data_IF_160839939071
#
_entry.id   IF_160839939071
#
_cell.length_a   1.000
_cell.length_b   1.000
_cell.length_c   1.000
_cell.angle_alpha   90.00
_cell.angle_beta   90.00
_cell.angle_gamma   90.00
#
_symmetry.space_group_name_H-M   'P 1'
#
loop_
_entity.id
_entity.type
_entity.pdbx_description
1 polymer ?
#
# COMPACT_ATOMS: atom_id res chain seq x y z
N UNK A 1 -33.28 -2.17 -28.30
CA UNK A 1 -32.18 -1.22 -28.05
C UNK A 1 -31.73 -1.02 -26.68
N UNK A 2 -30.51 -1.23 -26.16
CA UNK A 2 -29.94 -0.71 -25.33
C UNK A 2 -29.47 0.84 -25.00
N UNK A 3 -30.18 0.94 -24.02
CA UNK A 3 -30.11 2.73 -23.83
C UNK A 3 -28.29 3.19 -24.20
N UNK A 4 -28.04 4.12 -24.68
CA UNK A 4 -26.57 4.96 -24.92
C UNK A 4 -26.58 6.28 -24.34
N UNK A 5 -26.30 6.90 -23.96
CA UNK A 5 -25.28 8.56 -23.95
C UNK A 5 -24.42 9.04 -24.33
N UNK A 6 -24.86 9.30 -25.73
CA UNK A 6 -23.77 9.58 -26.40
C UNK A 6 -22.75 10.90 -26.25
N UNK A 7 -23.98 11.69 -25.77
CA UNK A 7 -23.32 13.42 -25.61
C UNK A 7 -23.07 13.95 -23.94
N UNK A 8 -22.58 14.95 -24.01
CA UNK A 8 -22.60 15.47 -22.41
C UNK A 8 -24.01 15.74 -21.56
N UNK A 9 -24.68 16.11 -22.78
CA UNK A 9 -26.25 16.60 -22.36
C UNK A 9 -27.07 15.49 -22.06
N UNK A 10 -26.58 14.30 -22.71
CA UNK A 10 -27.99 12.90 -22.29
C UNK A 10 -27.34 12.53 -20.83
N UNK A 11 -26.18 12.29 -20.71
CA UNK A 11 -25.89 12.22 -19.13
C UNK A 11 -25.89 13.35 -18.10
N UNK A 12 -26.06 14.04 -18.46
CA UNK A 12 -26.70 14.94 -17.22
C UNK A 12 -29.06 14.72 -17.32
N UNK A 13 -29.34 14.16 -18.97
CA UNK A 13 -30.52 14.19 -18.79
C UNK A 13 -30.44 12.52 -17.87
N UNK A 14 -29.63 11.77 -17.60
CA UNK A 14 -29.95 10.61 -17.14
C UNK A 14 -29.60 10.92 -15.74
N UNK A 15 -28.34 12.10 -15.25
CA UNK A 15 -28.43 11.92 -14.13
C UNK A 15 -29.30 12.62 -13.20
N UNK A 16 -30.03 13.63 -14.49
CA UNK A 16 -31.40 14.25 -13.94
C UNK A 16 -32.68 13.27 -13.38
N UNK A 17 -33.03 12.20 -14.21
CA UNK A 17 -33.70 11.34 -14.53
C UNK A 17 -33.59 10.42 -13.03
N UNK A 18 -32.24 10.15 -13.02
CA UNK A 18 -32.24 9.01 -11.80
C UNK A 18 -32.28 10.06 -10.08
N UNK A 19 -31.89 11.12 -10.12
CA UNK A 19 -32.04 12.14 -8.98
C UNK A 19 -33.19 12.20 -8.42
N UNK A 20 -34.17 12.88 -9.65
CA UNK A 20 -35.74 12.97 -9.64
C UNK A 20 -36.48 11.44 -8.98
N UNK A 21 -36.05 10.78 -8.87
CA UNK A 21 -36.77 9.32 -8.32
C UNK A 21 -35.69 9.09 -7.02
N UNK A 22 -34.82 9.53 -6.84
CA UNK A 22 -34.11 9.64 -5.16
C UNK A 22 -34.71 10.28 -3.94
N UNK A 23 -35.57 11.70 -4.82
CA UNK A 23 -35.50 12.67 -3.36
C UNK A 23 -34.31 12.61 -2.14
N UNK A 24 -33.17 12.68 -2.91
CA UNK A 24 -31.88 12.80 -1.93
C UNK A 24 -31.18 14.20 -1.64
N UNK A 25 -30.67 14.14 -0.56
CA UNK A 25 -29.50 15.17 -0.36
C UNK A 25 -28.20 14.61 -0.59
N UNK A 26 -27.39 15.54 -2.68
CA UNK A 26 -26.49 14.71 -2.56
C UNK A 26 -25.72 14.97 -1.72
N UNK A 27 -24.45 13.96 -1.94
CA UNK A 27 -23.24 13.83 -1.31
C UNK A 27 -21.87 15.10 -1.92
N UNK A 28 -21.31 15.50 -0.67
CA UNK A 28 -20.31 16.57 -1.55
C UNK A 28 -19.13 15.43 -1.78
N UNK A 29 -19.17 14.52 -1.26
CA UNK A 29 -17.58 13.11 -1.40
C UNK A 29 -18.73 11.77 -1.48
N UNK A 30 -18.46 11.19 -2.15
CA UNK A 30 -18.42 9.79 -2.52
C UNK A 30 -17.64 8.73 -2.98
N UNK A 31 -17.40 7.18 -2.41
CA UNK A 31 -16.99 6.59 -2.73
C UNK A 31 -16.88 4.72 -2.71
N UNK A 32 -16.49 3.82 -3.13
CA UNK A 32 -16.91 2.24 -3.09
C UNK A 32 -15.43 1.92 -2.34
N UNK A 33 -15.82 1.65 -1.05
CA UNK A 33 -14.53 1.00 -0.23
C UNK A 33 -14.87 -0.63 -0.46
N UNK A 34 -13.41 -1.52 0.28
CA UNK A 34 -13.62 -2.56 -0.14
C UNK A 34 -12.95 -2.77 1.42
N UNK A 35 -12.70 -4.10 2.51
CA UNK A 35 -11.85 -4.12 3.68
C UNK A 35 -10.43 -4.57 3.34
N UNK A 36 -9.45 -3.56 3.73
CA UNK A 36 -8.15 -3.61 3.31
C UNK A 36 -7.76 -5.09 3.61
N UNK A 37 -6.38 -5.58 2.21
CA UNK A 37 -6.37 -7.27 1.87
C UNK A 37 -5.22 -6.89 2.63
N UNK A 38 -4.56 -5.95 3.75
CA UNK A 38 -3.25 -6.61 4.36
C UNK A 38 -3.98 -7.80 5.10
N UNK A 39 -3.08 -8.89 4.36
CA UNK A 39 -2.88 -10.10 5.10
C UNK A 39 -2.32 -10.15 6.05
N UNK A 40 -1.83 -9.14 6.81
CA UNK A 40 -1.04 -9.45 8.01
C UNK A 40 -1.50 -8.57 9.51
N UNK A 41 -2.96 -8.38 9.59
CA UNK A 41 -3.50 -7.75 10.46
C UNK A 41 -4.81 -8.39 10.43
N UNK A 42 -5.09 -8.87 12.02
CA UNK A 42 -6.31 -9.51 12.17
C UNK A 42 -7.57 -8.11 11.58
N UNK A 43 -8.24 -8.58 10.69
CA UNK A 43 -8.83 -7.19 10.26
C UNK A 43 -9.50 -6.70 10.83
N UNK A 44 -9.52 -5.37 11.28
CA UNK A 44 -10.74 -4.54 11.82
C UNK A 44 -11.87 -4.58 10.84
N UNK A 45 -12.88 -4.51 11.40
CA UNK A 45 -14.02 -4.23 10.10
C UNK A 45 -14.13 -3.15 9.60
N UNK A 46 -13.72 -1.98 10.30
CA UNK A 46 -13.43 -0.97 9.61
C UNK A 46 -12.27 -0.09 8.90
N UNK A 47 -11.28 -1.17 9.01
CA UNK A 47 -10.34 -0.62 7.44
C UNK A 47 -10.37 -1.14 6.44
N UNK A 48 -11.14 0.27 5.87
CA UNK A 48 -10.91 -0.41 4.09
C UNK A 48 -10.02 0.40 3.05
N UNK A 49 -9.99 0.17 1.87
CA UNK A 49 -9.56 0.66 0.99
C UNK A 49 -10.50 1.64 0.39
N UNK A 50 -10.11 2.60 -0.45
CA UNK A 50 -11.49 2.61 -1.34
C UNK A 50 -10.74 2.90 -3.20
N UNK A 51 -11.51 2.33 -3.81
CA UNK A 51 -11.70 2.46 -5.32
C UNK A 51 -11.23 3.64 -5.99
N UNK A 52 -12.05 4.50 -5.56
CA UNK A 52 -11.90 5.84 -5.97
C UNK A 52 -13.21 6.79 -5.22
N UNK A 53 -12.25 7.30 -5.05
CA UNK A 53 -13.13 9.08 -4.09
C UNK A 53 -13.68 10.21 -5.20
N UNK A 54 -14.84 10.36 -5.04
CA UNK A 54 -15.52 11.70 -6.30
C UNK A 54 -15.82 12.47 -5.25
N UNK A 55 -15.94 13.72 -5.81
CA UNK A 55 -15.91 15.14 -5.31
C UNK A 55 -17.45 15.40 -6.31
N UNK A 56 -17.87 16.85 -5.99
CA UNK A 56 -19.55 17.29 -5.97
C UNK A 56 -19.53 17.34 -7.42
N UNK A 57 -18.15 17.29 -8.22
CA UNK A 57 -18.34 17.24 -9.80
C UNK A 57 -18.84 15.73 -10.32
N UNK A 58 -19.29 14.65 -9.64
CA UNK A 58 -19.12 13.48 -10.67
C UNK A 58 -20.11 13.07 -9.86
N UNK A 59 -21.19 13.92 -9.97
CA UNK A 59 -22.90 13.21 -9.38
C UNK A 59 -23.26 11.81 -9.73
N UNK A 60 -23.44 11.61 -11.09
CA UNK A 60 -24.03 10.13 -11.97
C UNK A 60 -23.45 9.05 -11.07
N UNK A 61 -22.14 8.71 -11.13
CA UNK A 61 -22.07 7.55 -10.35
C UNK A 61 -22.42 7.52 -9.09
N UNK A 62 -22.89 8.45 -8.35
CA UNK A 62 -23.41 8.52 -6.93
C UNK A 62 -25.03 8.17 -6.51
N UNK A 63 -25.24 9.02 -7.83
CA UNK A 63 -27.05 9.16 -7.84
C UNK A 63 -27.11 7.21 -8.55
N UNK A 64 -26.69 6.65 -9.08
CA UNK A 64 -26.51 5.26 -9.68
C UNK A 64 -26.74 4.36 -8.53
N UNK A 65 -25.37 4.58 -7.43
CA UNK A 65 -25.29 3.76 -6.17
C UNK A 65 -26.70 4.10 -5.83
N UNK A 66 -26.89 5.24 -5.13
CA UNK A 66 -27.74 5.25 -4.08
C UNK A 66 -29.18 4.82 -4.72
N UNK A 67 -29.20 4.41 -5.87
CA UNK A 67 -30.41 3.93 -6.37
C UNK A 67 -30.75 2.52 -6.32
N UNK A 68 -29.35 1.78 -6.13
CA UNK A 68 -29.17 0.89 -6.48
C UNK A 68 -29.51 -0.07 -4.29
N UNK A 69 -28.71 0.93 -3.52
CA UNK A 69 -28.50 0.69 -2.33
C UNK A 69 -29.84 1.23 -1.37
N UNK A 70 -30.58 1.60 -1.83
CA UNK A 70 -31.83 2.86 -1.91
C UNK A 70 -31.22 3.64 -0.44
N UNK A 71 -30.23 4.59 -1.16
CA UNK A 71 -29.84 5.58 -0.20
C UNK A 71 -30.85 6.99 -0.40
N UNK A 72 -31.05 7.39 0.59
CA UNK A 72 -32.11 8.46 0.13
C UNK A 72 -31.52 9.92 0.50
N UNK A 73 -29.88 10.23 1.22
CA UNK A 73 -28.72 11.17 1.24
C UNK A 73 -28.50 11.28 2.86
N UNK A 74 -27.43 12.26 3.26
CA UNK A 74 -26.96 12.24 4.39
C UNK A 74 -25.19 11.49 4.60
N UNK A 75 -25.12 11.51 5.77
CA UNK A 75 -23.92 11.01 5.47
C UNK A 75 -23.46 10.32 6.61
N UNK A 76 -23.17 8.79 5.72
CA UNK A 76 -22.63 7.70 6.13
C UNK A 76 -22.29 6.60 5.09
N UNK A 77 -22.47 5.14 5.63
CA UNK A 77 -22.37 3.93 4.81
C UNK A 77 -23.12 3.21 4.43
N UNK A 78 -22.92 2.18 3.51
CA UNK A 78 -23.96 0.95 3.27
C UNK A 78 -23.40 -0.19 2.34
N UNK A 79 -23.33 -1.35 3.39
CA UNK A 79 -22.79 -2.07 2.95
C UNK A 79 -23.55 -2.94 1.13
N UNK A 80 -22.50 -3.24 0.14
CA UNK A 80 -22.62 -3.52 -1.39
C UNK A 80 -22.76 -4.63 -1.42
N UNK A 81 -23.49 -5.42 -2.12
CA UNK A 81 -23.35 -6.87 -2.82
C UNK A 81 -22.90 -6.70 -4.21
N UNK A 82 -21.86 -8.06 -4.59
CA UNK A 82 -21.61 -8.01 -5.93
C UNK A 82 -22.85 -7.79 -7.11
N UNK A 83 -24.08 -8.12 -6.57
CA UNK A 83 -25.23 -8.50 -7.33
C UNK A 83 -25.86 -7.00 -7.31
N UNK A 84 -25.92 -5.75 -6.70
CA UNK A 84 -26.07 -4.82 -6.41
C UNK A 84 -24.81 -4.04 -7.00
N UNK A 85 -23.46 -3.91 -6.85
CA UNK A 85 -22.51 -3.86 -8.00
C UNK A 85 -22.42 -3.54 -9.62
N UNK A 86 -23.13 -5.09 -9.60
CA UNK A 86 -23.41 -5.83 -11.09
C UNK A 86 -24.55 -4.92 -11.69
N UNK A 87 -25.56 -4.80 -10.89
CA UNK A 87 -26.70 -3.89 -11.56
C UNK A 87 -26.35 -2.19 -11.56
N UNK A 88 -25.57 -1.45 -10.75
CA UNK A 88 -24.82 -0.36 -10.64
C UNK A 88 -24.07 0.11 -12.08
N UNK A 89 -23.65 -1.36 -12.07
CA UNK A 89 -22.47 -1.54 -13.67
C UNK A 89 -23.37 -1.22 -14.82
N UNK A 90 -24.47 -2.05 -14.96
CA UNK A 90 -25.72 -2.09 -15.72
C UNK A 90 -26.04 -0.89 -16.45
N UNK A 91 -26.58 -0.08 -15.22
CA UNK A 91 -27.44 1.09 -15.16
C UNK A 91 -26.27 2.33 -15.25
N UNK A 92 -24.98 2.18 -15.11
CA UNK A 92 -23.78 3.44 -15.06
C UNK A 92 -23.54 3.05 -17.00
N UNK A 93 -23.43 1.87 -17.95
CA UNK A 93 -23.00 1.26 -18.43
C UNK A 93 -22.97 2.23 -19.80
N UNK A 94 -24.25 2.99 -20.14
CA UNK A 94 -24.83 3.79 -21.23
C UNK A 94 -23.81 5.29 -21.04
N UNK A 95 -23.51 5.60 -20.08
CA UNK A 95 -22.43 6.21 -20.48
C UNK A 95 -21.21 6.31 -20.91
N UNK A 96 -20.84 4.72 -20.90
CA UNK A 96 -19.86 4.75 -21.97
C UNK A 96 -19.81 5.36 -23.44
N UNK A 97 -20.47 5.40 -24.07
CA UNK A 97 -21.14 6.36 -25.10
C UNK A 97 -20.65 7.44 -25.58
N UNK A 98 -19.90 8.09 -24.69
CA UNK A 98 -19.91 9.69 -24.43
C UNK A 98 -18.68 9.92 -24.26
N UNK A 99 -17.96 9.92 -25.76
CA UNK A 99 -16.10 9.76 -25.29
C UNK A 99 -15.32 11.10 -25.16
N UNK A 100 -16.51 12.06 -24.61
CA UNK A 100 -15.77 13.45 -24.28
C UNK A 100 -15.47 13.34 -23.05
N UNK A 101 -15.95 12.41 -22.31
CA UNK A 101 -14.87 12.65 -21.13
C UNK A 101 -14.76 10.91 -20.49
N UNK A 102 -13.75 10.77 -19.94
CA UNK A 102 -13.28 9.05 -19.15
C UNK A 102 -15.01 9.12 -18.21
N UNK A 103 -14.84 7.47 -17.77
CA UNK A 103 -15.58 7.06 -16.91
C UNK A 103 -14.92 6.16 -15.72
N UNK A 104 -14.45 7.27 -15.29
CA UNK A 104 -13.06 6.09 -14.24
C UNK A 104 -14.12 5.08 -12.75
N UNK A 105 -15.73 6.01 -12.81
CA UNK A 105 -15.78 5.13 -11.91
C UNK A 105 -16.49 3.61 -12.35
N UNK A 106 -17.08 3.40 -13.65
CA UNK A 106 -17.93 2.61 -14.46
C UNK A 106 -16.65 1.61 -14.37
N UNK A 107 -15.23 2.10 -15.34
CA UNK A 107 -13.90 1.07 -15.07
C UNK A 107 -13.67 0.40 -14.16
N UNK A 108 -13.57 1.29 -13.13
CA UNK A 108 -12.28 0.37 -11.82
C UNK A 108 -14.05 -0.39 -11.21
N UNK A 109 -14.83 -0.46 -10.92
CA UNK A 109 -16.48 -1.14 -11.07
C UNK A 109 -16.51 -2.41 -11.55
N UNK A 110 -16.13 -2.46 -13.43
CA UNK A 110 -16.16 -3.67 -13.81
C UNK A 110 -14.72 -4.57 -13.46
N UNK A 111 -13.96 -4.12 -13.03
CA UNK A 111 -12.73 -4.42 -12.90
C UNK A 111 -12.73 -5.15 -11.86
N UNK A 112 -13.50 -4.80 -10.40
CA UNK A 112 -13.51 -5.53 -9.20
C UNK A 112 -14.90 -6.03 -9.48
N UNK A 113 -15.70 -6.28 -10.09
CA UNK A 113 -16.83 -6.68 -10.20
C UNK A 113 -16.36 -8.53 -10.16
N UNK A 114 -17.44 -9.67 -9.15
CA UNK A 114 -16.72 -10.63 -8.83
C UNK A 114 -15.29 -10.29 -8.45
N UNK A 115 -14.56 -10.05 -7.71
CA UNK A 115 -13.67 -10.10 -6.77
C UNK A 115 -14.42 -10.38 -5.41
N UNK A 116 -13.65 -11.04 -4.60
CA UNK A 116 -14.00 -11.81 -3.25
C UNK A 116 -12.87 -11.38 -2.37
N UNK A 117 -13.82 -10.55 -1.22
CA UNK A 117 -12.43 -10.34 -0.13
C UNK A 117 -12.94 -10.76 1.04
N UNK A 118 -13.91 -11.70 1.03
CA UNK A 118 -14.19 -12.63 2.31
C UNK A 118 -15.16 -13.48 2.24
N UNK A 119 -15.76 -14.18 2.90
CA UNK A 119 -16.45 -15.24 2.41
C UNK A 119 -17.96 -15.05 2.53
N UNK A 120 -18.54 -14.09 2.73
CA UNK A 120 -19.83 -13.56 2.88
C UNK A 120 -20.39 -12.63 1.33
N UNK A 121 -19.37 -12.67 0.83
CA UNK A 121 -19.82 -11.78 0.03
C UNK A 121 -20.36 -10.10 -0.22
N UNK A 122 -20.37 -9.73 0.75
CA UNK A 122 -20.79 -8.43 1.46
C UNK A 122 -19.69 -7.21 1.40
N UNK A 123 -18.54 -7.65 0.80
CA UNK A 123 -17.45 -6.80 0.91
C UNK A 123 -17.47 -5.55 0.74
N UNK A 124 -18.08 -5.33 -0.28
CA UNK A 124 -18.08 -3.74 -0.71
C UNK A 124 -18.92 -3.03 0.18
N UNK A 125 -18.45 -1.50 0.55
CA UNK A 125 -18.59 -0.23 1.02
C UNK A 125 -19.17 0.97 0.69
N UNK A 126 -20.61 1.12 -0.04
CA UNK A 126 -20.92 2.50 -0.86
C UNK A 126 -20.84 3.60 0.42
N UNK A 127 -20.15 4.79 0.37
CA UNK A 127 -19.61 5.44 1.32
C UNK A 127 -20.19 6.99 0.64
N UNK A 128 -21.31 7.88 1.06
CA UNK A 128 -21.58 9.12 1.08
C UNK A 128 -21.66 10.41 1.97
N UNK A 129 -20.95 10.97 1.82
CA UNK A 129 -20.81 12.04 2.56
C UNK A 129 -21.42 13.35 2.13
N UNK A 130 -22.34 14.46 2.80
CA UNK A 130 -23.32 15.26 2.59
C UNK A 130 -22.69 16.31 2.67
N UNK A 131 -22.00 16.69 4.34
CA UNK A 131 -20.95 17.46 4.49
C UNK A 131 -19.99 17.63 5.04
N UNK A 132 -18.64 17.14 4.40
CA UNK A 132 -17.17 17.03 4.93
C UNK A 132 -17.13 17.60 6.33
N UNK A 133 -17.75 18.67 6.21
CA UNK A 133 -17.48 19.75 7.66
C UNK A 133 -18.45 19.40 9.04
N UNK A 134 -19.53 18.49 8.87
CA UNK A 134 -20.07 17.76 9.81
C UNK A 134 -19.31 16.84 10.46
N UNK A 135 -19.14 16.64 11.54
CA UNK A 135 -18.66 15.39 12.54
C UNK A 135 -19.20 14.05 12.34
N UNK A 136 -18.54 12.82 12.40
CA UNK A 136 -19.17 11.47 11.92
C UNK A 136 -18.48 10.83 12.87
N UNK A 137 -19.12 9.96 13.21
CA UNK A 137 -18.96 8.75 13.58
C UNK A 137 -18.38 8.00 13.09
N UNK A 138 -19.13 7.35 11.71
CA UNK A 138 -19.21 6.59 10.76
C UNK A 138 -17.54 6.49 10.33
N UNK A 139 -16.94 5.14 10.57
CA UNK A 139 -15.28 5.00 10.56
C UNK A 139 -15.41 5.43 9.18
N UNK A 140 -15.77 4.84 8.03
CA UNK A 140 -15.58 4.84 6.60
C UNK A 140 -15.65 6.29 5.69
N UNK A 141 -16.68 7.22 6.36
CA UNK A 141 -16.57 8.58 6.00
C UNK A 141 -15.66 9.37 6.50
N UNK A 142 -14.96 8.77 7.66
CA UNK A 142 -13.35 9.25 7.75
C UNK A 142 -12.38 9.09 7.41
N UNK A 143 -12.46 7.66 6.71
CA UNK A 143 -11.50 7.36 5.53
C UNK A 143 -11.50 7.80 4.40
N UNK A 144 -12.57 8.64 4.08
CA UNK A 144 -12.73 9.09 2.86
C UNK A 144 -12.73 10.02 2.85
N UNK A 145 -12.96 10.63 3.89
CA UNK A 145 -12.73 12.04 3.69
C UNK A 145 -10.84 12.32 3.95
N UNK A 146 -10.15 11.58 4.60
CA UNK A 146 -8.60 11.61 4.81
C UNK A 146 -8.16 11.23 2.76
N UNK A 147 -8.93 10.28 2.70
CA UNK A 147 -8.38 9.85 1.15
C UNK A 147 -8.58 11.04 0.43
N UNK A 148 -10.03 11.77 0.44
CA UNK A 148 -10.17 12.99 -0.56
C UNK A 148 -9.04 14.01 -0.37
N UNK A 149 -8.92 14.03 0.72
CA UNK A 149 -7.95 15.52 1.27
C UNK A 149 -6.54 15.15 0.97
N UNK A 150 -5.84 13.79 0.95
CA UNK A 150 -4.69 13.57 0.76
C UNK A 150 -4.46 13.88 -1.31
N UNK A 151 -5.76 14.02 -1.93
CA UNK A 151 -5.44 13.93 -3.57
C UNK A 151 -4.63 12.77 -4.29
N UNK A 152 -4.54 11.44 -2.95
CA UNK A 152 -4.10 10.24 -3.93
C UNK A 152 -4.98 9.95 -4.78
N UNK A 153 -6.45 10.31 -4.98
CA UNK A 153 -6.88 9.71 -6.21
C UNK A 153 -6.20 10.28 -7.86
N UNK A 154 -5.74 11.66 -7.32
CA UNK A 154 -5.35 12.18 -8.57
C UNK A 154 -3.69 12.02 -8.79
N UNK A 155 -3.18 11.24 -8.23
CA UNK A 155 -1.87 10.14 -8.20
C UNK A 155 -1.83 9.12 -9.66
N UNK A 156 -1.35 9.51 -11.08
CA UNK A 156 -1.52 8.53 -11.76
C UNK A 156 -0.53 7.13 -10.94
N UNK A 157 -1.04 6.21 -11.82
CA UNK A 157 -0.74 4.50 -11.92
C UNK A 157 1.16 4.59 -11.64
N UNK A 158 1.93 4.26 -10.75
CA UNK A 158 3.40 3.75 -10.97
C UNK A 158 3.93 4.82 -10.17
N UNK A 159 3.19 6.46 -10.47
CA UNK A 159 3.64 7.64 -9.07
C UNK A 159 3.61 7.47 -8.54
N UNK A 160 5.10 7.61 -7.64
CA UNK A 160 4.94 7.61 -6.09
C UNK A 160 5.31 9.30 -5.78
N UNK A 161 4.29 9.87 -4.74
CA UNK A 161 4.05 10.90 -4.08
C UNK A 161 4.09 10.70 -2.87
N UNK A 162 4.51 11.71 -2.00
CA UNK A 162 4.62 11.90 -0.69
C UNK A 162 3.73 12.43 -0.04
N UNK A 163 3.66 12.12 1.51
CA UNK A 163 3.09 13.35 2.18
C UNK A 163 3.75 12.90 3.92
N UNK A 164 3.42 14.74 4.36
CA UNK A 164 3.17 15.87 3.37
C UNK A 164 4.15 16.04 2.47
N UNK A 165 3.56 16.82 1.74
CA UNK A 165 4.16 17.52 0.53
C UNK A 165 5.17 18.15 0.98
N UNK A 166 5.49 18.95 1.75
CA UNK A 166 6.52 19.84 2.38
C UNK A 166 6.81 19.79 4.13
N UNK A 167 8.44 19.49 4.62
CA UNK A 167 8.77 19.34 5.75
C UNK A 167 8.81 18.00 6.16
N UNK A 168 9.97 17.28 5.49
CA UNK A 168 10.48 15.76 6.24
C UNK A 168 10.94 16.21 7.64
N UNK A 169 11.17 15.20 8.20
CA UNK A 169 12.23 14.83 9.17
C UNK A 169 13.76 14.59 8.84
N UNK A 170 14.60 14.56 9.43
CA UNK A 170 16.18 13.99 8.98
C UNK A 170 16.55 13.06 8.51
N UNK A 171 15.44 11.87 8.41
CA UNK A 171 15.56 10.42 7.87
C UNK A 171 15.14 11.02 6.24
N UNK A 172 13.98 11.49 6.28
CA UNK A 172 13.13 11.94 4.63
C UNK A 172 14.15 12.59 4.31
N UNK A 173 14.74 13.91 4.65
CA UNK A 173 15.81 14.32 3.87
C UNK A 173 16.79 13.55 3.66
N UNK A 174 17.62 13.18 4.05
CA UNK A 174 18.63 11.66 3.91
C UNK A 174 18.32 11.06 2.98
N UNK A 175 17.00 10.75 2.62
CA UNK A 175 16.70 9.35 1.94
C UNK A 175 16.24 10.42 0.72
N UNK A 176 15.62 11.44 0.55
CA UNK A 176 15.29 12.09 -0.55
C UNK A 176 16.56 12.76 -1.46
N UNK A 177 17.68 13.03 -0.45
CA UNK A 177 18.55 13.52 -0.97
C UNK A 177 19.74 12.26 -2.12
N UNK A 178 19.57 11.09 -1.25
CA UNK A 178 19.94 9.72 -2.03
C UNK A 178 19.05 9.13 -3.29
N UNK A 179 17.91 8.90 -2.89
CA UNK A 179 17.06 8.88 -3.62
C UNK A 179 15.95 9.32 -3.93
N UNK A 180 15.69 10.52 -4.78
CA UNK A 180 15.04 11.28 -5.04
C UNK A 180 13.82 10.74 -5.97
N UNK A 181 12.44 10.89 -5.23
CA UNK A 181 11.27 10.52 -5.73
C UNK A 181 11.11 9.15 -5.34
N UNK A 182 12.00 8.12 -4.96
CA UNK A 182 11.82 6.80 -4.65
C UNK A 182 11.39 6.03 -3.37
N UNK A 183 10.29 5.48 -3.22
CA UNK A 183 9.95 4.60 -2.13
C UNK A 183 10.78 3.81 -1.19
N UNK A 184 10.83 4.09 0.24
CA UNK A 184 11.74 3.46 0.96
C UNK A 184 11.27 1.73 0.53
N UNK A 185 11.34 1.09 -0.34
CA UNK A 185 10.79 -0.32 -1.14
C UNK A 185 12.24 -0.32 -1.68
N UNK A 186 13.30 -1.82 -1.03
CA UNK A 186 14.81 -1.60 -1.66
C UNK A 186 14.36 -2.16 -3.34
N UNK A 187 13.26 -2.97 -3.67
CA UNK A 187 12.99 -3.19 -5.13
C UNK A 187 12.91 -2.17 -5.91
N UNK A 188 12.42 -0.75 -5.19
CA UNK A 188 12.01 0.12 -6.29
C UNK A 188 13.37 0.94 -6.52
N UNK A 189 14.65 0.72 -6.05
CA UNK A 189 15.92 1.48 -6.23
C UNK A 189 16.58 0.88 -7.32
N UNK A 190 17.30 1.53 -7.81
CA UNK A 190 17.82 1.58 -8.98
C UNK A 190 18.77 -0.04 -8.66
N UNK A 191 18.88 -1.17 -9.21
CA UNK A 191 19.47 -2.01 -8.82
C UNK A 191 20.98 -2.16 -9.99
N UNK A 192 22.37 -1.52 -9.25
CA UNK A 192 23.20 -1.01 -9.72
C UNK A 192 24.00 -2.33 -9.61
N UNK A 193 24.38 -2.81 -10.94
CA UNK A 193 24.91 -4.37 -10.69
C UNK A 193 26.24 -4.34 -10.09
N UNK A 194 27.30 -3.12 -10.49
CA UNK A 194 28.61 -2.66 -9.89
C UNK A 194 28.45 -2.95 -8.01
N UNK A 195 27.59 -2.29 -7.65
CA UNK A 195 27.12 -2.17 -5.76
C UNK A 195 26.44 -3.04 -5.21
N UNK A 196 25.67 -3.63 -5.80
CA UNK A 196 24.47 -4.94 -5.66
C UNK A 196 25.20 -6.16 -5.02
N UNK A 197 25.07 -7.02 -4.10
CA UNK A 197 25.05 -8.24 -4.43
C UNK A 197 23.84 -9.26 -3.00
N UNK A 198 23.61 -10.26 -3.71
CA UNK A 198 22.22 -10.58 -3.15
C UNK A 198 23.30 -12.22 -2.12
N UNK A 199 22.73 -12.49 -1.14
CA UNK A 199 23.33 -13.65 -0.42
C UNK A 199 21.62 -14.73 0.07
N UNK A 200 22.35 -15.98 0.07
CA UNK A 200 21.23 -16.88 0.37
C UNK A 200 21.27 -17.12 1.80
N UNK A 201 20.17 -16.70 2.69
CA UNK A 201 20.66 -18.26 4.23
C UNK A 201 20.53 -19.26 4.71
N UNK A 202 20.09 -20.20 3.15
CA UNK A 202 20.29 -21.82 3.44
C UNK A 202 21.41 -21.61 3.05
N UNK A 203 22.09 -23.15 2.74
CA UNK A 203 22.71 -23.68 1.60
C UNK A 203 21.68 -24.55 0.86
N UNK A 204 22.10 -24.27 -0.55
CA UNK A 204 21.34 -24.65 -1.93
C UNK A 204 20.18 -23.90 -2.19
N UNK A 205 20.49 -22.42 -1.67
CA UNK A 205 19.29 -21.53 -2.26
C UNK A 205 17.76 -22.01 -1.12
N UNK A 206 17.61 -22.95 -0.30
CA UNK A 206 16.47 -23.39 0.80
C UNK A 206 16.07 -21.77 1.25
N UNK A 207 15.15 -21.46 1.24
CA UNK A 207 13.84 -20.57 1.81
C UNK A 207 13.47 -20.83 3.05
N UNK A 208 12.71 -21.19 3.61
CA UNK A 208 12.48 -21.63 4.53
C UNK A 208 13.38 -22.63 5.44
N UNK A 209 13.06 -22.00 6.61
CA UNK A 209 13.63 -23.22 7.62
C UNK A 209 12.67 -24.92 8.62
N UNK A 210 13.32 -25.93 8.72
CA UNK A 210 12.39 -26.59 9.14
C UNK A 210 13.07 -27.11 10.40
N UNK A 211 14.12 -26.60 11.02
CA UNK A 211 14.78 -26.88 12.21
C UNK A 211 15.10 -25.84 12.94
N UNK A 212 15.68 -25.73 13.96
CA UNK A 212 16.01 -24.70 14.82
C UNK A 212 17.98 -24.63 14.34
N UNK A 213 18.62 -25.95 14.10
CA UNK A 213 19.30 -25.28 13.76
C UNK A 213 19.88 -24.49 12.15
N UNK A 214 18.65 -25.07 11.23
CA UNK A 214 18.56 -23.83 10.08
C UNK A 214 18.44 -22.13 10.04
N UNK A 215 17.47 -22.43 11.35
CA UNK A 215 17.31 -21.00 12.24
C UNK A 215 18.40 -20.46 12.58
N UNK A 216 18.97 -21.37 13.31
CA UNK A 216 20.97 -20.86 13.79
C UNK A 216 21.40 -20.27 12.82
N UNK A 217 21.40 -21.16 11.61
CA UNK A 217 22.24 -20.60 10.10
C UNK A 217 22.02 -19.45 9.31
N UNK A 218 20.29 -19.22 9.45
CA UNK A 218 20.01 -17.90 8.65
C UNK A 218 20.28 -16.96 9.74
N UNK A 219 20.06 -16.67 10.73
CA UNK A 219 20.59 -16.30 11.94
C UNK A 219 21.69 -15.81 12.07
N UNK A 220 22.43 -16.56 11.81
CA UNK A 220 24.40 -16.34 12.00
C UNK A 220 24.64 -15.71 10.49
N UNK A 221 24.07 -15.83 9.75
CA UNK A 221 24.46 -15.13 7.98
C UNK A 221 24.15 -13.62 8.19
N UNK A 222 22.91 -13.48 8.42
CA UNK A 222 22.28 -12.28 8.70
C UNK A 222 23.26 -11.25 9.74
N UNK A 223 23.69 -12.05 10.70
CA UNK A 223 24.43 -10.91 11.69
C UNK A 223 26.24 -10.48 10.72
N UNK A 224 26.43 -12.00 10.16
CA UNK A 224 27.82 -12.25 9.94
C UNK A 224 28.34 -11.20 8.74
N UNK A 225 27.03 -10.80 7.83
CA UNK A 225 26.66 -9.86 7.03
C UNK A 225 26.41 -8.06 7.28
N UNK A 226 25.94 -8.09 8.60
CA UNK A 226 25.50 -6.76 9.34
C UNK A 226 26.82 -6.19 9.85
N UNK A 227 27.69 -7.47 10.67
CA UNK A 227 29.22 -7.37 11.35
C UNK A 227 29.89 -6.85 10.41
N UNK A 228 30.02 -7.21 8.93
CA UNK A 228 30.77 -7.03 7.97
C UNK A 228 30.82 -5.24 7.57
N UNK A 229 29.54 -4.97 7.38
CA UNK A 229 29.32 -3.94 6.71
C UNK A 229 29.44 -2.70 7.97
N UNK A 230 29.96 -2.92 9.27
CA UNK A 230 30.65 -1.96 10.30
C UNK A 230 30.03 -1.31 11.07
N UNK A 231 28.27 -0.99 10.82
CA UNK A 231 28.23 -0.47 12.47
C UNK A 231 26.97 -0.76 13.23
N UNK A 232 27.39 -0.74 14.42
CA UNK A 232 26.84 -1.01 15.44
C UNK A 232 24.93 -0.14 15.85
N UNK A 233 25.18 0.72 15.72
CA UNK A 233 24.06 1.66 15.84
C UNK A 233 23.49 1.63 14.45
N UNK A 234 21.90 1.01 14.32
CA UNK A 234 21.00 0.97 12.71
C UNK A 234 19.88 1.11 13.12
N UNK A 235 19.88 2.19 11.69
CA UNK A 235 18.49 2.04 11.36
C UNK A 235 17.81 0.83 10.59
N UNK A 236 16.23 0.53 11.49
CA UNK A 236 15.39 -0.26 10.79
C UNK A 236 14.14 0.19 10.35
N UNK A 237 14.00 0.19 8.97
CA UNK A 237 12.65 0.79 8.02
C UNK A 237 11.75 -0.17 8.08
N UNK A 238 10.69 -0.34 7.79
CA UNK A 238 9.49 -1.33 7.36
C UNK A 238 8.90 -0.53 6.90
N UNK A 239 8.18 -1.12 6.03
CA UNK A 239 7.07 -0.35 5.24
C UNK A 239 5.47 -0.98 5.35
N UNK A 240 4.79 -0.50 5.48
CA UNK A 240 3.07 -0.98 5.72
C UNK A 240 2.42 -0.60 4.67
N UNK A 241 1.19 -1.31 4.38
CA UNK A 241 0.42 -0.71 3.74
C UNK A 241 -0.79 -0.49 3.84
N UNK A 242 -1.50 0.90 3.87
CA UNK A 242 -2.59 0.92 4.51
C UNK A 242 -3.74 1.65 3.68
N UNK A 243 -4.97 1.76 3.75
CA UNK A 243 -6.05 2.83 2.64
C UNK A 243 -6.08 4.27 3.36
N UNK A 244 -5.52 4.47 4.47
CA UNK A 244 -5.14 5.78 4.78
C UNK A 244 -4.04 6.47 4.70
N UNK A 245 -4.05 8.28 4.56
CA UNK A 245 -2.52 8.68 4.22
C UNK A 245 -2.31 8.84 5.92
N UNK A 246 -3.16 8.62 7.12
CA UNK A 246 -3.16 9.53 8.44
C UNK A 246 -2.16 7.63 9.13
N UNK A 247 -1.15 7.90 9.79
CA UNK A 247 -0.20 6.73 10.33
C UNK A 247 -1.37 6.21 11.20
N UNK A 248 -1.22 4.53 11.35
CA UNK A 248 -2.52 3.98 11.92
C UNK A 248 -1.32 3.23 12.96
N UNK A 249 -2.32 2.03 13.64
CA UNK A 249 -1.87 1.06 14.32
C UNK A 249 -0.83 -0.14 13.09
N UNK A 250 -0.23 -0.52 14.06
CA UNK A 250 1.07 -1.00 13.31
C UNK A 250 1.17 -2.58 13.60
N UNK A 251 1.78 -3.74 13.09
CA UNK A 251 1.66 -4.65 12.96
C UNK A 251 1.70 -5.55 14.04
N UNK A 252 0.82 -6.23 14.67
CA UNK A 252 1.25 -6.98 16.08
C UNK A 252 2.70 -7.05 16.64
N UNK A 253 3.35 -7.76 15.27
CA UNK A 253 3.95 -8.39 15.55
C UNK A 253 5.65 -7.11 15.25
N UNK A 254 5.39 -6.09 14.19
CA UNK A 254 6.42 -4.88 14.42
C UNK A 254 6.15 -4.18 15.59
N UNK A 255 5.43 -4.20 15.75
CA UNK A 255 4.49 -3.51 17.14
C UNK A 255 5.21 -3.77 18.58
N UNK A 256 5.71 -5.39 18.74
CA UNK A 256 6.21 -6.04 19.66
C UNK A 256 7.42 -5.67 19.43
N UNK A 257 8.07 -5.93 18.03
CA UNK A 257 9.55 -6.14 17.74
C UNK A 257 10.01 -4.51 17.74
N UNK A 258 9.42 -3.57 17.72
CA UNK A 258 10.36 -2.00 17.50
C UNK A 258 9.14 -1.17 17.76
N UNK A 259 8.77 -1.21 19.22
CA UNK A 259 7.49 -0.45 20.04
C UNK A 259 7.98 0.97 19.61
N UNK A 260 9.17 1.40 19.30
CA UNK A 260 9.78 3.27 19.31
C UNK A 260 9.91 3.43 18.01
N UNK A 261 9.11 2.61 16.84
CA UNK A 261 9.65 3.40 15.54
C UNK A 261 8.63 4.04 15.18
N UNK A 262 8.91 5.09 14.59
CA UNK A 262 7.78 6.47 14.05
C UNK A 262 7.79 6.30 12.78
N UNK A 263 7.16 6.57 12.34
CA UNK A 263 6.53 7.13 10.42
C UNK A 263 7.14 8.26 10.51
N UNK A 264 8.57 7.95 9.67
CA UNK A 264 9.03 9.19 8.97
C UNK A 264 8.58 9.51 7.68
N UNK A 265 7.86 8.92 6.67
CA UNK A 265 7.13 8.63 5.46
C UNK A 265 6.29 8.30 5.24
N UNK A 266 4.90 9.22 4.67
CA UNK A 266 3.77 8.56 3.94
C UNK A 266 3.76 8.41 2.20
N UNK A 267 3.60 7.70 1.78
CA UNK A 267 3.59 7.56 0.04
C UNK A 267 2.72 6.86 -0.51
N UNK A 268 2.25 7.11 -1.89
CA UNK A 268 1.31 6.21 -2.64
C UNK A 268 2.13 4.97 -3.04
N UNK A 269 1.22 4.01 -2.39
CA UNK A 269 2.07 3.00 -3.25
C UNK A 269 1.63 2.70 -4.63
N UNK A 270 2.63 2.31 -5.37
CA UNK A 270 2.87 2.19 -7.06
C UNK A 270 2.16 0.91 -7.59
N UNK A 271 2.01 -0.29 -6.74
CA UNK A 271 1.64 -1.61 -7.47
C UNK A 271 0.72 -2.04 -7.13
N UNK A 272 -0.44 -1.41 -6.04
CA UNK A 272 -1.84 -2.09 -6.23
C UNK A 272 -2.72 -0.78 -6.92
N UNK A 273 -3.45 -1.11 -7.88
CA UNK A 273 -4.58 -0.78 -8.76
C UNK A 273 -5.63 -1.80 -8.89
N UNK A 274 -7.14 -1.27 -9.03
CA UNK A 274 -7.07 0.39 -8.90
C UNK A 274 -7.45 0.75 -7.21
N UNK A 275 -6.47 -0.15 -6.30
CA UNK A 275 -6.72 0.24 -4.68
C UNK A 275 -6.09 1.67 -4.59
N UNK A 276 -6.33 2.92 -4.04
CA UNK A 276 -5.95 3.79 -3.48
C UNK A 276 -5.58 3.57 -2.09
N UNK A 277 -4.27 2.80 -2.13
CA UNK A 277 -3.14 2.70 -0.86
C UNK A 277 -2.21 3.98 -1.18
N UNK A 278 -1.75 3.95 0.79
CA UNK A 278 -0.38 4.59 1.05
C UNK A 278 0.96 3.35 1.62
N UNK A 279 1.67 3.50 1.47
CA UNK A 279 2.85 2.71 2.01
C UNK A 279 2.89 3.96 3.30
N UNK A 280 3.45 3.32 4.23
CA UNK A 280 3.67 3.92 5.75
C UNK A 280 4.95 3.09 5.99
N UNK A 281 6.03 4.01 5.71
CA UNK A 281 7.74 3.79 5.92
C UNK A 281 7.83 4.34 7.64
N UNK A 282 8.03 3.17 8.44
CA UNK A 282 8.81 3.39 10.20
C UNK A 282 9.89 3.25 10.41
N UNK A 283 10.57 4.00 11.19
CA UNK A 283 12.29 3.98 11.67
C UNK A 283 12.13 3.53 12.90
N UNK A 284 13.16 2.54 13.33
CA UNK A 284 13.48 2.49 14.81
C UNK A 284 14.97 2.09 14.69
N UNK A 285 15.83 2.86 15.81
CA UNK A 285 16.92 2.75 16.26
C UNK A 285 17.10 1.24 16.78
N UNK A 286 18.12 0.58 16.31
CA UNK A 286 18.31 -0.88 16.92
C UNK A 286 19.47 -1.07 17.11
N UNK A 287 20.44 -1.69 17.99
CA UNK A 287 21.67 -2.10 18.32
C UNK A 287 21.67 -3.62 17.75
N UNK A 288 22.88 -3.70 16.81
CA UNK A 288 23.23 -4.64 15.79
C UNK A 288 22.88 -5.82 16.64
N UNK A 289 23.43 -6.21 17.70
CA UNK A 289 23.00 -7.31 18.42
C UNK A 289 22.26 -7.71 19.38
N UNK A 290 20.88 -6.74 19.33
CA UNK A 290 19.77 -6.72 20.18
C UNK A 290 18.58 -7.80 19.80
N UNK A 291 18.53 -8.49 20.93
CA UNK A 291 17.35 -9.97 20.32
C UNK A 291 16.03 -9.18 19.49
N UNK A 292 16.10 -7.79 19.58
CA UNK A 292 15.05 -7.35 18.27
C UNK A 292 14.99 -7.55 17.02
N UNK A 293 16.58 -6.91 16.84
CA UNK A 293 16.91 -7.29 15.58
C UNK A 293 16.89 -8.97 14.89
N UNK A 294 17.32 -9.84 15.67
CA UNK A 294 17.46 -10.95 15.58
C UNK A 294 15.94 -11.84 15.41
N UNK A 295 14.95 -11.35 16.36
CA UNK A 295 13.80 -11.41 16.47
C UNK A 295 12.73 -10.95 14.98
N UNK A 296 13.14 -10.13 14.72
CA UNK A 296 12.74 -8.98 13.05
C UNK A 296 13.33 -10.13 11.97
N UNK A 297 14.43 -10.20 12.08
CA UNK A 297 15.21 -11.53 11.38
C UNK A 297 14.75 -12.43 11.21
N UNK A 298 14.73 -13.55 11.95
CA UNK A 298 13.56 -14.77 12.36
C UNK A 298 12.26 -14.33 11.61
N UNK A 299 11.12 -13.14 11.66
CA UNK A 299 10.37 -12.93 11.14
C UNK A 299 10.12 -12.83 9.60
N UNK A 300 10.83 -11.97 9.02
CA UNK A 300 11.44 -11.79 7.68
C UNK A 300 11.42 -13.17 7.37
N UNK A 301 12.37 -14.08 7.62
CA UNK A 301 13.03 -15.49 7.36
C UNK A 301 11.56 -16.50 7.03
N UNK A 302 10.40 -16.25 7.98
CA UNK A 302 9.06 -17.06 8.10
C UNK A 302 8.03 -15.95 7.11
N UNK A 303 8.74 -15.49 6.24
CA UNK A 303 8.06 -14.41 5.42
C UNK A 303 6.24 -13.45 6.35
N UNK A 304 6.78 -13.66 7.36
CA UNK A 304 5.62 -12.54 8.37
C UNK A 304 5.55 -11.42 8.37
N UNK A 305 6.66 -11.01 7.92
CA UNK A 305 7.51 -9.12 7.87
C UNK A 305 8.23 -9.25 6.94
N UNK A 306 7.75 -8.53 5.70
CA UNK A 306 8.54 -8.22 4.57
C UNK A 306 8.56 -6.51 4.54
N UNK A 307 9.52 -6.17 3.95
CA UNK A 307 9.49 -4.63 3.58
C UNK A 307 10.22 -4.05 4.33
N UNK A 308 11.68 -4.45 5.06
CA UNK A 308 12.73 -4.89 5.73
C UNK A 308 13.87 -3.56 4.91
N UNK A 309 14.69 -2.60 5.46
CA UNK A 309 15.53 -1.96 4.83
C UNK A 309 16.13 -1.99 6.47
N UNK A 310 17.72 -2.45 6.33
CA UNK A 310 18.61 -2.42 7.49
C UNK A 310 19.49 -1.19 7.32
N UNK A 311 20.10 -0.14 7.61
CA UNK A 311 20.91 0.60 7.28
C UNK A 311 21.72 1.41 8.51
N UNK A 312 22.77 2.11 8.40
CA UNK A 312 23.63 2.83 9.28
C UNK A 312 22.81 3.78 9.15
N UNK A 313 22.79 5.05 10.16
CA UNK A 313 21.69 6.69 10.09
C UNK A 313 21.92 7.02 9.06
N UNK A 314 23.22 7.16 8.85
CA UNK A 314 23.43 8.38 7.36
C UNK A 314 23.03 7.54 6.28
N UNK A 315 23.17 6.26 5.92
CA UNK A 315 22.18 5.91 4.68
C UNK A 315 23.44 4.98 3.76
N UNK A 316 24.49 4.81 4.43
CA UNK A 316 25.75 4.89 3.12
C UNK A 316 25.81 3.54 2.56
N UNK A 317 25.32 2.39 3.43
CA UNK A 317 24.42 1.09 2.25
C UNK A 317 22.99 0.71 3.00
N UNK A 318 22.77 -0.09 2.20
CA UNK A 318 20.80 -0.59 2.60
C UNK A 318 21.41 -2.22 2.11
N UNK A 319 20.84 -2.90 3.32
CA UNK A 319 20.62 -4.37 3.53
C UNK A 319 19.30 -4.63 3.78
N UNK A 320 18.48 -5.31 2.75
CA UNK A 320 17.49 -5.65 2.70
C UNK A 320 17.01 -7.28 2.73
N UNK A 321 17.06 -7.74 3.79
CA UNK A 321 16.66 -9.46 4.22
C UNK A 321 15.19 -9.20 3.49
N UNK A 322 14.90 -10.58 3.02
CA UNK A 322 13.74 -11.08 2.44
C UNK A 322 13.65 -12.68 3.11
N UNK A 323 13.11 -13.83 2.94
CA UNK A 323 12.63 -14.96 3.63
C UNK A 323 13.42 -16.41 2.86
N UNK A 324 14.28 -15.67 2.47
CA UNK A 324 15.76 -16.75 1.95
C UNK A 324 17.33 -16.30 2.00
N UNK A 325 16.99 -14.74 2.12
CA UNK A 325 18.38 -14.51 1.93
C UNK A 325 18.60 -12.74 2.17
N UNK A 326 19.00 -12.21 1.71
CA UNK A 326 19.35 -10.42 1.89
C UNK A 326 19.86 -10.12 0.65
N UNK A 327 19.28 -9.21 0.11
CA UNK A 327 20.19 -7.86 -1.02
C UNK A 327 20.85 -7.18 -0.14
N UNK A 328 22.11 -6.78 -0.55
CA UNK A 328 22.52 -5.42 0.01
C UNK A 328 23.14 -4.78 -1.08
N UNK A 329 23.37 -3.30 -0.82
CA UNK A 329 23.28 -2.35 -1.87
C UNK A 329 24.75 -1.47 -0.88
N UNK A 330 25.87 -1.24 -1.57
CA UNK A 330 26.87 -0.88 -1.16
C UNK A 330 27.27 0.72 -1.57
N UNK A 331 28.28 1.22 -1.43
CA UNK A 331 28.46 2.48 -1.98
C UNK A 331 29.87 2.26 -2.85
N UNK A 332 29.96 1.48 -2.79
CA UNK A 332 31.64 1.02 -3.45
C UNK A 332 31.22 -0.50 -4.48
N UNK A 333 31.62 -0.12 -5.98
CA UNK A 333 31.74 -1.47 -6.15
C UNK A 333 33.41 -2.70 -5.37
N UNK A 334 34.11 -2.10 -5.45
CA UNK A 334 35.50 -2.55 -4.39
C UNK A 334 34.62 -3.24 -3.17
N UNK A 335 34.08 -2.17 -2.23
CA UNK A 335 33.43 -2.82 -1.05
C UNK A 335 32.39 -3.90 -1.47
N UNK A 336 31.59 -3.89 -2.57
CA UNK A 336 30.46 -4.97 -2.71
C UNK A 336 31.51 -6.24 -3.58
N UNK A 337 32.74 -6.08 -3.87
CA UNK A 337 33.47 -7.14 -4.56
C UNK A 337 34.02 -8.33 -3.47
N UNK A 338 34.52 -7.15 -2.67
CA UNK A 338 35.20 -7.78 -1.64
C UNK A 338 34.07 -8.94 -0.42
N UNK A 339 32.66 -8.01 0.01
CA UNK A 339 31.79 -8.48 0.96
C UNK A 339 31.72 -10.00 -0.08
N UNK A 340 31.58 -10.16 -1.16
CA UNK A 340 30.76 -11.06 -2.53
C UNK A 340 31.80 -12.37 -2.21
N UNK A 341 33.40 -11.44 -2.05
CA UNK A 341 34.33 -12.81 -2.20
C UNK A 341 34.73 -13.36 -0.75
N UNK A 342 34.02 -12.95 0.31
CA UNK A 342 34.03 -13.36 1.32
C UNK A 342 33.38 -14.68 1.83
N UNK A 343 32.25 -14.88 1.30
CA UNK A 343 30.92 -15.30 1.34
C UNK A 343 30.41 -16.06 -0.43
N UNK A 344 31.48 -17.23 -0.88
CA UNK A 344 31.42 -17.68 -2.19
C UNK A 344 30.24 -18.77 -1.88
N UNK A 345 30.22 -19.31 -1.10
CA UNK A 345 28.99 -20.25 -1.00
C UNK A 345 27.95 -19.96 -0.64
N UNK A 346 27.81 -18.72 -0.38
CA UNK A 346 26.31 -18.41 -0.17
C UNK A 346 25.66 -17.10 -1.57
N UNK A 347 26.33 -17.35 -2.81
CA UNK A 347 25.93 -16.41 -3.60
C UNK A 347 24.73 -17.26 -4.36
N UNK A 348 23.79 -16.89 -5.32
CA UNK A 348 22.87 -17.48 -6.27
C UNK A 348 23.75 -18.27 -7.26
N UNK A 349 23.85 -19.17 -7.47
CA UNK A 349 24.39 -20.15 -8.63
C UNK A 349 23.98 -19.36 -10.12
N UNK A 350 22.72 -18.78 -9.96
CA UNK A 350 21.70 -17.98 -11.74
C UNK A 350 23.56 -16.88 -11.71
N UNK A 351 23.99 -16.93 -13.18
CA UNK A 351 24.85 -15.77 -13.50
C UNK A 351 24.36 -14.38 -13.31
N UNK A 352 23.25 -14.61 -13.18
CA UNK A 352 22.79 -12.95 -12.97
C UNK A 352 22.44 -12.59 -11.68
N UNK A 353 23.07 -13.44 -10.69
CA UNK A 353 22.78 -12.96 -9.10
C UNK A 353 20.97 -12.87 -8.56
N UNK A 354 20.74 -13.74 -9.46
CA UNK A 354 19.26 -13.55 -9.11
C UNK A 354 18.43 -15.15 -8.80
#
# INVERSE_FOLDING_TARGET
MTQRWATLAEIGAARDRFERELRWRRPVLHGIGFPSVDLAYPRSPEDICFLRVNGAGNVLPAAVLATVVGWHGGTGSVRVTQEQLGRAIELLAPAEACTDVPHPNLAVWREVYGWSWGDDGEDLVAVFDADPDEPTDDPYVRTLREVAASGRQDVPKGEVRFWPQDGGGELRAAWEARWPQLPPIFRSLPVEPERWVRFHSLPGSKRYADTDEEYATILHRHDTVLAELGATDLVVITVEVLGTPTPGRRQPVLAELLPEAECWSVFSWPDLEPELCFGHAYASRVDRRSVRLAGLLRRVADDEVDHVIIAPPDLSWLYAPYDGGADVLLPTREGRDELRERHPDWLSAHPSGW
#
